data_IF_540337386762
#
_entry.id   IF_540337386762
#
_cell.length_a   1.000
_cell.length_b   1.000
_cell.length_c   1.000
_cell.angle_alpha   90.00
_cell.angle_beta   90.00
_cell.angle_gamma   90.00
#
_symmetry.space_group_name_H-M   'P 1'
#
loop_
_entity.id
_entity.type
_entity.pdbx_description
1 polymer ?
#
# COMPACT_ATOMS: atom_id res chain seq x y z
N UNK A 1 66.48 31.91 -9.47
CA UNK A 1 65.76 31.76 -7.77
C UNK A 1 64.43 31.08 -9.11
N UNK A 2 64.39 29.68 -9.38
CA UNK A 2 63.27 29.39 -10.11
C UNK A 2 62.22 29.52 -9.54
N UNK A 3 61.25 30.17 -10.37
CA UNK A 3 59.55 30.16 -10.41
C UNK A 3 59.14 28.91 -11.19
N UNK A 4 58.72 27.78 -10.56
CA UNK A 4 57.99 27.03 -10.80
C UNK A 4 57.09 26.63 -9.72
N UNK A 5 55.63 27.12 -9.51
CA UNK A 5 54.32 26.23 -9.33
C UNK A 5 53.07 26.60 -10.17
N UNK A 6 53.15 27.66 -11.21
CA UNK A 6 51.45 27.91 -11.80
C UNK A 6 50.73 27.05 -12.64
N UNK A 7 51.77 25.81 -13.16
CA UNK A 7 51.43 24.63 -14.23
C UNK A 7 50.84 24.12 -13.74
N UNK A 8 51.10 23.12 -12.32
CA UNK A 8 50.57 21.85 -11.93
C UNK A 8 48.69 21.73 -11.30
N UNK A 9 48.89 23.34 -10.58
CA UNK A 9 47.37 23.62 -10.33
C UNK A 9 46.54 23.63 -11.37
N UNK A 10 46.80 23.87 -12.56
CA UNK A 10 45.64 23.86 -14.01
C UNK A 10 45.44 22.53 -14.08
N UNK A 11 46.33 21.40 -14.28
CA UNK A 11 46.35 20.17 -14.87
C UNK A 11 45.12 19.56 -13.43
N UNK A 12 45.29 19.80 -12.08
CA UNK A 12 44.67 19.12 -11.18
C UNK A 12 43.43 19.51 -11.26
N UNK A 13 43.14 21.19 -11.27
CA UNK A 13 41.81 21.29 -11.78
C UNK A 13 41.12 20.88 -12.77
N UNK A 14 41.49 20.63 -14.37
CA UNK A 14 40.67 19.93 -15.46
C UNK A 14 40.19 18.53 -15.26
N UNK A 15 41.39 17.76 -14.32
CA UNK A 15 41.38 16.42 -14.03
C UNK A 15 40.09 16.19 -12.91
N UNK A 16 39.72 17.15 -12.20
CA UNK A 16 38.22 17.06 -11.12
C UNK A 16 36.99 17.44 -11.42
N UNK A 17 36.85 18.20 -12.61
CA UNK A 17 36.00 18.59 -13.83
C UNK A 17 35.44 17.63 -14.53
N UNK A 18 36.23 16.50 -15.10
CA UNK A 18 36.03 15.42 -15.72
C UNK A 18 35.43 13.70 -15.06
N UNK A 19 35.70 14.27 -13.61
CA UNK A 19 34.98 12.79 -12.85
C UNK A 19 33.26 13.55 -11.98
N UNK A 20 33.38 14.81 -12.66
CA UNK A 20 31.99 15.07 -11.89
C UNK A 20 30.55 15.19 -13.14
N UNK A 21 31.12 14.88 -13.92
CA UNK A 21 30.07 14.36 -15.24
C UNK A 21 29.67 12.81 -15.49
N UNK A 22 30.62 11.42 -14.81
CA UNK A 22 30.37 10.26 -14.81
C UNK A 22 29.31 9.47 -13.89
N UNK A 23 28.95 10.84 -12.91
CA UNK A 23 28.34 9.68 -12.04
C UNK A 23 26.69 10.28 -11.90
N UNK A 24 26.22 11.24 -12.91
CA UNK A 24 24.66 11.75 -13.05
C UNK A 24 23.57 10.91 -13.47
N UNK A 25 24.30 9.89 -14.63
CA UNK A 25 23.33 9.09 -15.31
C UNK A 25 22.91 7.90 -15.07
N UNK A 26 23.44 7.51 -13.91
CA UNK A 26 23.36 6.47 -13.00
C UNK A 26 21.77 6.42 -11.98
N UNK A 27 21.80 7.63 -12.02
CA UNK A 27 20.92 8.10 -10.85
C UNK A 27 19.67 8.50 -11.56
N UNK A 28 19.53 8.71 -12.68
CA UNK A 28 18.06 9.25 -13.76
C UNK A 28 17.53 7.97 -14.23
N UNK A 29 17.82 7.08 -14.34
CA UNK A 29 17.11 5.84 -15.14
C UNK A 29 17.01 4.48 -13.98
N UNK A 30 16.49 3.57 -14.69
CA UNK A 30 16.47 1.91 -14.35
C UNK A 30 16.31 1.12 -15.22
N UNK A 31 17.18 0.40 -14.70
CA UNK A 31 17.23 -1.02 -16.44
C UNK A 31 16.36 -2.05 -15.54
N UNK A 32 15.51 -2.52 -16.32
CA UNK A 32 14.98 -3.86 -16.24
C UNK A 32 15.20 -4.80 -16.97
N UNK A 33 15.15 -5.79 -16.66
CA UNK A 33 15.53 -6.88 -17.72
C UNK A 33 14.15 -7.38 -18.13
N UNK A 34 14.23 -8.20 -19.16
CA UNK A 34 12.86 -8.47 -20.45
C UNK A 34 12.25 -9.56 -19.27
N UNK A 35 13.70 -10.93 -19.37
CA UNK A 35 13.21 -11.89 -18.75
C UNK A 35 13.66 -12.27 -16.90
N UNK A 36 13.63 -10.95 -16.20
CA UNK A 36 13.58 -10.86 -15.11
C UNK A 36 11.72 -10.92 -14.55
N UNK A 37 11.07 -10.44 -15.66
CA UNK A 37 9.31 -10.82 -15.32
C UNK A 37 9.31 -12.33 -14.95
N UNK A 38 10.00 -13.01 -15.84
CA UNK A 38 10.05 -15.09 -15.76
C UNK A 38 10.23 -15.11 -14.60
N UNK A 39 10.03 -15.42 -13.33
CA UNK A 39 10.57 -16.70 -12.67
C UNK A 39 11.67 -17.07 -12.33
N UNK A 40 12.02 -16.30 -11.53
CA UNK A 40 13.23 -16.83 -10.21
C UNK A 40 12.79 -17.79 -9.27
N UNK A 41 13.58 -19.14 -8.77
CA UNK A 41 13.47 -19.37 -7.75
C UNK A 41 13.01 -18.74 -6.68
N UNK A 42 11.87 -18.62 -6.12
CA UNK A 42 11.37 -18.27 -4.78
C UNK A 42 11.75 -18.56 -3.84
N UNK A 43 12.58 -18.14 -2.93
CA UNK A 43 12.50 -18.68 -1.39
C UNK A 43 11.68 -18.54 -0.46
N UNK A 44 10.43 -19.52 -0.10
CA UNK A 44 9.42 -18.78 0.53
C UNK A 44 9.67 -19.23 2.05
N UNK A 45 10.89 -18.76 2.54
CA UNK A 45 11.36 -18.48 4.03
C UNK A 45 10.88 -17.35 4.67
N UNK A 46 10.36 -17.64 5.98
CA UNK A 46 10.12 -16.73 6.78
C UNK A 46 11.16 -15.20 6.79
N UNK A 47 10.89 -14.39 6.47
CA UNK A 47 11.23 -12.67 6.59
C UNK A 47 12.18 -12.82 8.37
N UNK A 48 13.29 -12.69 8.48
CA UNK A 48 14.04 -12.25 9.21
C UNK A 48 14.13 -10.49 9.30
N UNK A 49 12.77 -9.84 10.27
CA UNK A 49 12.45 -8.87 11.09
C UNK A 49 12.61 -9.10 12.00
N UNK A 50 13.38 -8.20 13.24
CA UNK A 50 13.59 -8.09 14.48
C UNK A 50 12.75 -7.03 15.20
N UNK A 51 11.67 -7.17 15.46
CA UNK A 51 10.30 -6.28 16.20
C UNK A 51 11.11 -5.64 17.26
N UNK A 52 10.74 -4.20 17.76
CA UNK A 52 10.97 -3.54 19.29
C UNK A 52 11.01 -4.38 20.12
N UNK A 53 11.57 -4.30 21.42
CA UNK A 53 11.40 -5.02 22.53
C UNK A 53 9.33 -4.62 22.50
N UNK A 54 9.14 -6.40 23.07
CA UNK A 54 7.51 -6.73 23.10
C UNK A 54 6.68 -6.78 21.42
N UNK A 55 7.38 -6.01 20.74
CA UNK A 55 6.76 -6.46 19.45
C UNK A 55 6.90 -7.85 18.49
N UNK A 56 6.06 -7.82 17.70
CA UNK A 56 5.53 -9.17 16.87
C UNK A 56 5.58 -8.88 15.41
N UNK A 57 6.42 -10.23 14.95
CA UNK A 57 6.09 -9.43 13.50
C UNK A 57 5.32 -11.19 12.54
N UNK A 58 4.67 -11.13 11.82
CA UNK A 58 4.37 -12.36 11.22
C UNK A 58 4.61 -12.00 9.56
N UNK A 59 4.99 -12.70 8.71
CA UNK A 59 4.84 -13.71 7.31
C UNK A 59 3.75 -12.22 6.50
N UNK A 60 3.96 -12.09 5.38
CA UNK A 60 3.17 -11.09 4.82
C UNK A 60 3.58 -11.77 3.28
N UNK A 61 2.25 -12.48 3.10
CA UNK A 61 2.34 -12.63 1.45
C UNK A 61 1.44 -12.29 0.06
N UNK A 62 2.21 -11.64 -0.93
CA UNK A 62 1.47 -11.96 -1.76
C UNK A 62 -0.14 -12.76 -2.57
N UNK A 63 -1.01 -12.20 -2.70
CA UNK A 63 -2.51 -12.86 -2.33
C UNK A 63 -1.96 -14.59 -4.03
N UNK A 64 -1.52 -13.71 -4.82
CA UNK A 64 -1.01 -14.48 -5.91
C UNK A 64 -0.06 -14.91 -6.37
N UNK A 65 1.28 -14.62 -5.40
CA UNK A 65 2.55 -14.82 -5.34
C UNK A 65 2.33 -16.58 -5.20
N UNK A 66 3.77 -16.85 -5.61
CA UNK A 66 4.37 -18.68 -5.15
C UNK A 66 4.38 -18.69 -3.82
N UNK A 67 4.47 -17.76 -3.03
CA UNK A 67 4.20 -17.99 -1.88
C UNK A 67 3.29 -17.96 -1.33
N UNK A 68 2.07 -17.64 -1.33
CA UNK A 68 1.02 -17.40 -1.03
C UNK A 68 0.56 -18.85 -0.39
N UNK A 69 -0.27 -18.76 0.98
CA UNK A 69 -0.58 -19.65 1.71
C UNK A 69 -2.06 -20.10 1.31
N UNK A 70 -2.64 -19.40 0.45
CA UNK A 70 -3.82 -19.72 -0.21
C UNK A 70 -3.95 -19.92 -2.13
N UNK A 71 -3.43 -21.17 -2.52
CA UNK A 71 -3.55 -21.67 -3.85
C UNK A 71 -4.52 -20.68 -4.67
N UNK A 72 -4.23 -19.74 -5.52
CA UNK A 72 -5.12 -19.08 -6.39
C UNK A 72 -5.63 -20.30 -7.53
N UNK A 73 -6.63 -20.44 -7.43
CA UNK A 73 -7.43 -21.35 -8.83
C UNK A 73 -7.41 -20.77 -10.40
N UNK A 74 -7.36 -19.44 -10.56
CA UNK A 74 -7.51 -18.67 -11.28
C UNK A 74 -6.93 -17.36 -11.29
N UNK A 75 -6.01 -16.34 -11.12
CA UNK A 75 -5.33 -15.19 -11.01
C UNK A 75 -6.54 -14.57 -11.83
N UNK A 76 -7.38 -13.40 -11.18
CA UNK A 76 -7.56 -12.66 -12.17
C UNK A 76 -6.76 -11.51 -13.10
N UNK A 77 -7.56 -11.03 -14.12
CA UNK A 77 -6.77 -10.21 -15.37
C UNK A 77 -6.73 -8.69 -14.67
N UNK A 78 -5.30 -8.55 -15.09
CA UNK A 78 -4.81 -6.92 -14.75
C UNK A 78 -6.47 -6.35 -14.87
N UNK A 79 -6.96 -6.45 -16.09
CA UNK A 79 -8.17 -5.58 -16.33
C UNK A 79 -9.18 -5.50 -15.20
N UNK A 80 -9.46 -6.63 -14.79
CA UNK A 80 -10.36 -6.89 -13.69
C UNK A 80 -9.80 -6.09 -12.95
N UNK A 81 -8.88 -6.64 -11.79
CA UNK A 81 -8.18 -5.94 -10.82
C UNK A 81 -8.07 -4.55 -10.92
N UNK A 82 -8.04 -3.89 -12.35
CA UNK A 82 -7.80 -2.38 -12.41
C UNK A 82 -9.09 -1.75 -12.42
N UNK A 83 -10.18 -2.71 -12.53
CA UNK A 83 -11.75 -2.03 -12.65
C UNK A 83 -12.29 -2.26 -11.13
N UNK A 84 -12.05 -3.11 -10.92
CA UNK A 84 -12.44 -3.09 -8.86
C UNK A 84 -11.40 -2.16 -8.31
N UNK A 85 -10.38 -1.71 -8.42
CA UNK A 85 -9.37 -0.74 -8.02
C UNK A 85 -10.19 0.76 -7.84
N UNK A 86 -10.70 0.80 -9.42
CA UNK A 86 -11.56 1.87 -9.56
C UNK A 86 -12.59 1.80 -8.86
N UNK A 87 -13.32 1.46 -8.39
CA UNK A 87 -14.26 1.15 -7.65
C UNK A 87 -14.21 1.56 -6.23
N UNK A 88 -13.05 0.83 -5.88
CA UNK A 88 -12.65 1.03 -4.32
C UNK A 88 -12.09 2.56 -3.97
N UNK A 89 -11.52 3.37 -5.60
CA UNK A 89 -11.13 4.66 -5.60
C UNK A 89 -11.90 5.52 -5.20
N UNK A 90 -13.21 5.31 -5.87
CA UNK A 90 -14.40 6.38 -6.48
C UNK A 90 -15.25 6.24 -5.00
N UNK A 91 -14.95 4.72 -4.49
CA UNK A 91 -15.78 4.68 -3.04
C UNK A 91 -14.97 5.87 -2.18
N UNK A 92 -13.94 5.47 -2.16
CA UNK A 92 -13.30 6.38 -0.82
C UNK A 92 -13.15 7.99 -1.13
N UNK A 93 -13.30 8.43 -2.11
CA UNK A 93 -13.35 9.43 -2.61
C UNK A 93 -15.03 10.29 -2.62
N UNK A 94 -15.62 9.36 -2.52
CA UNK A 94 -16.96 9.80 -1.87
C UNK A 94 -17.63 10.02 -0.86
N UNK A 95 -16.86 9.05 0.46
CA UNK A 95 -16.50 8.99 1.47
C UNK A 95 -16.01 9.92 1.89
N UNK A 96 -14.82 10.54 1.77
CA UNK A 96 -13.96 11.49 1.69
C UNK A 96 -15.16 12.74 1.74
N UNK A 97 -15.28 13.01 0.33
CA UNK A 97 -15.90 13.90 -0.12
C UNK A 97 -17.19 14.34 0.95
N UNK A 98 -18.42 13.50 1.14
CA UNK A 98 -19.54 13.24 1.78
C UNK A 98 -19.36 14.56 3.12
N UNK A 99 -18.45 14.01 3.90
CA UNK A 99 -17.68 14.84 5.18
C UNK A 99 -17.51 16.17 4.95
N UNK A 100 -17.09 16.62 3.75
CA UNK A 100 -16.60 18.08 3.51
C UNK A 100 -18.02 18.51 3.05
N UNK A 101 -19.04 18.30 2.54
CA UNK A 101 -20.26 18.68 2.07
C UNK A 101 -21.41 18.79 2.64
N UNK A 102 -21.18 18.82 4.58
CA UNK A 102 -22.51 18.94 5.06
C UNK A 102 -23.41 17.58 5.41
N UNK A 103 -23.84 17.07 6.12
CA UNK A 103 -25.12 16.52 5.88
C UNK A 103 -26.16 16.15 5.62
N UNK A 104 -26.05 15.43 4.55
CA UNK A 104 -26.93 14.85 3.40
C UNK A 104 -27.00 13.17 3.34
N UNK A 105 -28.05 12.53 4.08
CA UNK A 105 -28.18 11.05 4.01
C UNK A 105 -27.62 10.45 4.80
N UNK A 106 -27.55 10.47 6.08
CA UNK A 106 -27.30 9.22 7.13
C UNK A 106 -28.68 8.46 6.81
N UNK A 107 -28.95 7.82 6.67
CA UNK A 107 -29.80 6.64 7.01
C UNK A 107 -30.05 6.13 8.42
N UNK A 108 -30.37 6.56 8.76
CA UNK A 108 -30.86 6.36 10.34
C UNK A 108 -31.74 4.66 11.04
N UNK A 109 -30.86 3.93 10.41
CA UNK A 109 -31.49 2.81 11.06
C UNK A 109 -31.52 2.40 12.46
N UNK A 110 -32.25 2.14 13.62
CA UNK A 110 -32.17 2.16 15.07
C UNK A 110 -30.93 0.88 15.45
N UNK A 111 -30.36 1.12 16.24
CA UNK A 111 -29.34 -0.01 16.92
C UNK A 111 -28.69 -0.69 16.29
N UNK A 112 -27.93 0.15 15.63
CA UNK A 112 -26.52 -0.46 14.93
C UNK A 112 -25.35 -0.06 15.34
N UNK A 113 -24.60 -1.16 15.86
CA UNK A 113 -22.54 -0.78 15.62
C UNK A 113 -22.75 0.02 14.44
N UNK A 114 -22.10 1.21 14.67
CA UNK A 114 -21.58 1.93 12.88
C UNK A 114 -21.17 0.85 12.28
N UNK A 115 -21.97 1.20 11.09
CA UNK A 115 -21.56 0.55 9.80
C UNK A 115 -20.58 1.24 9.07
N UNK A 116 -19.39 0.11 9.35
CA UNK A 116 -17.99 0.79 8.58
C UNK A 116 -18.06 0.06 7.54
N UNK A 117 -18.27 1.04 6.56
CA UNK A 117 -18.52 0.79 4.73
C UNK A 117 -16.67 0.53 4.69
N UNK A 118 -16.89 -1.11 4.18
CA UNK A 118 -15.44 -1.41 3.87
C UNK A 118 -15.35 -1.48 1.92
N UNK A 119 -14.09 -1.64 1.86
CA UNK A 119 -13.73 -1.32 0.55
C UNK A 119 -13.54 -2.20 -0.23
N UNK A 120 -13.72 -2.32 -1.34
CA UNK A 120 -13.75 -3.74 -2.43
C UNK A 120 -12.60 -4.70 -2.05
N UNK A 121 -12.88 -5.98 -1.83
CA UNK A 121 -11.69 -7.57 -1.19
C UNK A 121 -10.97 -7.77 -2.63
N UNK A 122 -12.01 -7.64 -3.77
CA UNK A 122 -11.38 -7.72 -4.94
C UNK A 122 -9.64 -6.72 -5.18
N UNK A 123 -9.76 -5.93 -4.28
CA UNK A 123 -8.38 -5.29 -4.90
C UNK A 123 -7.21 -5.78 -3.77
N UNK A 124 -7.63 -6.35 -2.97
CA UNK A 124 -6.62 -6.79 -1.74
C UNK A 124 -5.80 -7.70 -2.39
N UNK A 125 -4.84 -7.63 -2.33
CA UNK A 125 -3.69 -8.27 -2.26
C UNK A 125 -2.80 -8.90 -1.56
N UNK A 126 -2.66 -8.78 -0.27
CA UNK A 126 -1.65 -9.09 0.56
C UNK A 126 -2.36 -10.06 2.39
N UNK A 127 -1.70 -11.21 2.45
CA UNK A 127 -2.19 -12.19 3.04
C UNK A 127 -1.60 -12.02 4.61
N UNK A 128 -2.06 -12.20 5.37
CA UNK A 128 -1.00 -12.41 6.95
C UNK A 128 -2.00 -14.33 7.07
N UNK A 129 -1.11 -15.04 7.81
CA UNK A 129 -1.81 -16.15 8.66
C UNK A 129 -1.52 -15.77 10.27
N UNK A 130 -2.84 -16.21 11.16
CA UNK A 130 -3.10 -15.69 12.42
C UNK A 130 -3.90 -17.31 13.31
N UNK A 131 -3.85 -16.82 14.03
CA UNK A 131 -4.56 -17.82 15.07
C UNK A 131 -5.77 -17.02 15.73
N UNK A 132 -7.29 -17.50 15.75
CA UNK A 132 -8.68 -16.99 16.47
C UNK A 132 -8.98 -18.47 17.25
N UNK A 133 -9.03 -17.64 18.24
CA UNK A 133 -9.82 -18.66 19.20
C UNK A 133 -8.91 -19.09 20.42
N UNK A 134 -9.60 -20.41 21.11
CA UNK A 134 -9.40 -20.80 22.18
C UNK A 134 -10.22 -22.31 22.23
N UNK A 135 -9.30 -23.69 21.43
CA UNK A 135 -7.89 -23.15 20.62
C UNK A 135 -8.02 -22.50 19.84
N UNK A 136 -6.52 -22.36 19.12
CA UNK A 136 -6.60 -21.26 18.32
C UNK A 136 -6.86 -21.97 16.64
N UNK A 137 -7.65 -21.32 15.96
CA UNK A 137 -8.20 -21.90 14.59
C UNK A 137 -6.92 -21.10 13.74
N UNK A 138 -6.08 -21.89 12.79
CA UNK A 138 -5.46 -20.95 11.33
C UNK A 138 -6.42 -20.42 10.65
N UNK A 139 -6.06 -19.07 10.57
CA UNK A 139 -7.10 -18.16 9.36
C UNK A 139 -6.05 -17.09 9.15
N UNK A 140 -5.75 -17.46 6.92
CA UNK A 140 -5.26 -16.73 6.39
C UNK A 140 -6.63 -15.71 6.00
N UNK A 141 -5.90 -14.12 6.01
CA UNK A 141 -6.65 -12.88 6.09
C UNK A 141 -6.65 -11.99 5.34
N UNK A 142 -6.86 -11.08 4.84
CA UNK A 142 -6.82 -10.02 4.01
C UNK A 142 -6.25 -9.48 4.61
N UNK A 143 -5.10 -7.94 4.60
CA UNK A 143 -4.71 -7.29 5.24
C UNK A 143 -5.24 -6.07 4.58
N UNK A 144 -5.94 -4.78 5.31
CA UNK A 144 -6.66 -3.45 4.86
C UNK A 144 -6.42 -2.49 5.95
N UNK A 145 -5.76 -1.22 4.96
CA UNK A 145 -5.32 0.24 6.10
C UNK A 145 -6.80 0.72 5.96
N UNK A 146 -7.41 0.34 5.15
CA UNK A 146 -8.39 1.32 4.49
C UNK A 146 -9.78 0.99 5.66
N UNK A 147 -9.98 -0.07 5.97
CA UNK A 147 -10.69 -0.58 6.77
C UNK A 147 -10.32 -0.87 8.32
N UNK A 148 -11.10 -0.86 9.29
CA UNK A 148 -10.89 -1.13 10.50
C UNK A 148 -11.75 -2.57 11.44
N UNK A 149 -12.61 -3.03 10.58
CA UNK A 149 -13.34 -4.31 11.37
C UNK A 149 -12.67 -5.43 10.49
N UNK A 150 -12.27 -6.20 11.41
CA UNK A 150 -11.76 -7.83 11.39
C UNK A 150 -12.77 -8.55 11.67
N UNK A 151 -12.93 -9.51 10.55
CA UNK A 151 -14.09 -10.52 10.49
C UNK A 151 -13.67 -11.86 9.88
N UNK A 152 -14.24 -13.01 10.23
CA UNK A 152 -13.74 -14.08 9.53
C UNK A 152 -14.72 -14.95 8.98
N UNK A 153 -15.11 -15.91 8.02
CA UNK A 153 -15.91 -16.95 7.48
C UNK A 153 -16.22 -18.10 8.37
N UNK A 154 -17.59 -17.86 8.63
CA UNK A 154 -18.47 -18.86 9.60
C UNK A 154 -17.78 -19.94 9.36
N UNK A 155 -17.83 -20.54 8.45
CA UNK A 155 -17.27 -22.15 7.54
C UNK A 155 -15.42 -22.46 8.56
N UNK A 156 -15.07 -21.60 8.48
CA UNK A 156 -14.01 -21.83 8.92
C UNK A 156 -13.66 -21.39 10.47
N UNK A 157 -15.10 -21.28 11.34
CA UNK A 157 -15.50 -21.50 12.33
C UNK A 157 -16.05 -22.63 12.90
N UNK A 158 -16.20 -23.96 12.72
CA UNK A 158 -17.01 -24.91 13.67
C UNK A 158 -17.06 -25.14 15.23
N UNK A 159 -16.15 -24.29 15.56
CA UNK A 159 -16.02 -24.23 17.52
C UNK A 159 -16.10 -23.30 17.81
N UNK A 160 -17.20 -22.91 18.17
CA UNK A 160 -17.37 -21.90 19.12
C UNK A 160 -17.28 -20.62 20.08
N UNK A 161 -16.32 -19.86 19.17
CA UNK A 161 -15.91 -18.72 18.58
C UNK A 161 -17.04 -17.32 18.62
N UNK A 162 -18.35 -17.65 17.66
CA UNK A 162 -18.90 -17.10 17.06
C UNK A 162 -20.70 -17.47 17.75
N UNK A 163 -20.56 -18.33 18.96
CA UNK A 163 -21.73 -18.23 19.74
C UNK A 163 -22.09 -17.20 20.77
N UNK A 164 -23.20 -16.98 20.65
CA UNK A 164 -23.86 -15.97 21.90
C UNK A 164 -23.85 -14.47 22.11
N UNK A 165 -23.24 -13.58 20.54
CA UNK A 165 -22.93 -12.22 21.02
C UNK A 165 -24.40 -11.87 20.62
N UNK A 166 -24.64 -10.77 21.57
CA UNK A 166 -25.80 -10.05 20.73
C UNK A 166 -25.19 -9.05 19.59
N UNK A 167 -24.48 -8.30 19.58
CA UNK A 167 -24.19 -7.59 18.35
C UNK A 167 -23.99 -8.02 17.52
N UNK A 168 -24.58 -7.24 16.29
CA UNK A 168 -24.41 -7.92 14.88
C UNK A 168 -23.42 -6.70 14.07
N UNK A 169 -22.92 -7.23 12.66
CA UNK A 169 -22.33 -6.22 12.00
C UNK A 169 -22.51 -6.38 10.73
N UNK A 170 -22.34 -5.04 10.08
CA UNK A 170 -22.44 -5.07 8.95
C UNK A 170 -21.47 -4.10 8.13
N UNK A 171 -21.10 -4.91 7.31
CA UNK A 171 -20.14 -4.00 6.60
C UNK A 171 -20.22 -4.17 4.62
N UNK A 172 -20.12 -3.30 4.33
CA UNK A 172 -20.88 -2.60 3.02
C UNK A 172 -19.38 -1.96 1.94
N UNK A 173 -19.23 -3.33 1.18
CA UNK A 173 -17.74 -2.67 0.28
C UNK A 173 -18.14 -1.89 -1.06
N UNK A 174 -16.89 -1.05 -1.48
CA UNK A 174 -17.03 -0.30 -3.00
C UNK A 174 -17.66 -1.20 -4.15
N UNK A 175 -17.25 -2.39 -4.25
CA UNK A 175 -17.70 -3.01 -5.42
C UNK A 175 -19.05 -3.79 -5.14
N UNK A 176 -19.96 -3.03 -3.94
CA UNK A 176 -20.95 -3.87 -3.48
C UNK A 176 -21.48 -4.83 -2.59
N UNK A 177 -20.17 -5.50 -2.30
CA UNK A 177 -20.07 -6.87 -1.40
C UNK A 177 -20.64 -6.29 -0.39
N UNK A 178 -21.32 -7.46 0.30
CA UNK A 178 -21.83 -7.16 1.90
C UNK A 178 -21.17 -8.52 2.78
N UNK A 179 -20.46 -7.91 3.64
CA UNK A 179 -20.05 -8.82 5.02
C UNK A 179 -21.54 -8.76 6.70
N UNK A 180 -22.13 -9.57 6.73
CA UNK A 180 -22.77 -9.23 7.76
C UNK A 180 -22.87 -10.54 8.78
N UNK A 181 -22.71 -10.48 9.89
CA UNK A 181 -22.68 -11.16 11.08
C UNK A 181 -22.97 -10.74 12.95
N UNK A 182 -22.55 -11.63 13.38
CA UNK A 182 -22.22 -11.36 14.72
C UNK A 182 -21.10 -10.74 15.64
N UNK A 183 -20.86 -9.83 15.94
CA UNK A 183 -19.49 -9.55 16.96
C UNK A 183 -19.04 -10.74 18.03
N UNK A 184 -17.81 -11.27 17.89
CA UNK A 184 -17.02 -11.98 19.32
C UNK A 184 -15.77 -11.81 19.60
N UNK A 185 -15.43 -12.00 20.44
CA UNK A 185 -14.26 -11.60 21.29
C UNK A 185 -14.02 -13.15 21.65
N UNK A 186 -12.46 -13.29 21.48
CA UNK A 186 -11.90 -14.65 21.76
C UNK A 186 -9.91 -14.07 21.88
N UNK A 187 -9.19 -14.52 21.87
CA UNK A 187 -7.74 -14.90 21.85
C UNK A 187 -7.56 -14.76 20.23
N UNK A 188 -6.43 -13.77 19.74
CA UNK A 188 -5.83 -13.70 18.55
C UNK A 188 -4.65 -13.89 18.98
N UNK A 189 -3.85 -15.18 17.80
CA UNK A 189 -2.40 -15.37 18.03
C UNK A 189 -1.74 -15.03 17.10
N UNK A 190 -0.51 -14.16 17.09
CA UNK A 190 0.24 -13.57 16.15
C UNK A 190 1.67 -14.20 16.02
N UNK A 191 2.03 -15.25 15.56
CA UNK A 191 3.45 -15.63 16.08
C UNK A 191 3.70 -16.52 16.97
N UNK A 192 4.11 -16.06 17.80
CA UNK A 192 4.64 -16.38 19.10
C UNK A 192 3.97 -15.71 20.41
N UNK A 193 3.20 -14.57 19.83
CA UNK A 193 2.49 -13.58 20.73
C UNK A 193 0.98 -13.85 20.53
N UNK A 194 0.00 -13.20 21.30
CA UNK A 194 -0.70 -13.97 22.08
C UNK A 194 -1.78 -12.52 22.69
N UNK A 195 -3.13 -11.94 22.23
CA UNK A 195 -3.56 -10.72 22.66
C UNK A 195 -5.22 -11.54 22.99
N UNK A 196 -5.56 -10.76 24.19
CA UNK A 196 -6.56 -11.78 24.83
C UNK A 196 -8.20 -10.36 24.69
N UNK A 197 -9.23 -10.92 24.45
CA UNK A 197 -10.48 -10.06 24.10
C UNK A 197 -10.35 -9.60 22.73
N UNK A 198 -9.62 -9.70 21.96
CA UNK A 198 -9.55 -9.42 19.89
C UNK A 198 -10.91 -9.66 19.63
N UNK A 199 -11.55 -8.09 19.36
CA UNK A 199 -13.01 -8.47 19.31
C UNK A 199 -13.04 -8.40 17.12
N UNK A 200 -13.97 -9.13 16.77
CA UNK A 200 -14.04 -9.62 15.28
C UNK A 200 -15.45 -10.34 15.06
N UNK A 201 -15.88 -9.69 13.51
CA UNK A 201 -17.42 -10.70 13.19
C UNK A 201 -16.86 -11.77 12.75
N UNK A 202 -18.51 -12.63 12.89
CA UNK A 202 -18.51 -13.79 12.74
C UNK A 202 -19.25 -13.18 11.16
N UNK A 203 -19.03 -13.84 10.38
CA UNK A 203 -19.72 -13.68 9.49
C UNK A 203 -20.94 -14.84 8.78
N UNK A 204 -22.41 -14.28 9.11
CA UNK A 204 -23.11 -15.33 8.54
C UNK A 204 -23.70 -15.00 7.07
N UNK A 205 -23.43 -13.61 6.80
CA UNK A 205 -24.32 -13.99 5.39
C UNK A 205 -23.30 -12.65 4.54
N UNK A 206 -23.04 -13.27 3.34
CA UNK A 206 -22.06 -12.53 2.62
C UNK A 206 -22.49 -12.98 0.82
N UNK A 207 -22.50 -11.47 0.15
CA UNK A 207 -22.74 -11.51 -1.10
C UNK A 207 -21.67 -10.53 -2.15
N UNK A 208 -22.03 -10.79 -3.11
CA UNK A 208 -20.67 -10.32 -4.16
C UNK A 208 -19.70 -11.46 -4.06
N UNK A 209 -18.43 -10.36 -4.82
CA UNK A 209 -17.27 -11.67 -4.61
C UNK A 209 -16.19 -11.61 -3.40
N UNK A 210 -17.19 -11.70 -2.11
CA UNK A 210 -16.25 -12.07 -1.12
C UNK A 210 -16.00 -13.27 -1.09
N UNK A 211 -17.11 -14.15 -1.52
CA UNK A 211 -17.10 -15.84 -1.75
C UNK A 211 -16.10 -16.23 -3.34
N UNK A 212 -15.69 -15.90 -3.73
CA UNK A 212 -14.74 -15.65 -4.82
C UNK A 212 -13.58 -16.67 -4.20
N UNK A 213 -12.73 -15.81 -3.49
CA UNK A 213 -11.49 -16.40 -3.00
C UNK A 213 -11.64 -17.46 -1.52
N UNK A 214 -10.66 -18.33 -1.42
CA UNK A 214 -9.95 -18.70 -0.55
C UNK A 214 -9.20 -18.48 0.75
N UNK A 215 -9.64 -16.92 0.66
CA UNK A 215 -9.69 -16.99 1.64
C UNK A 215 -10.17 -16.83 3.30
N UNK A 216 -9.76 -16.80 4.52
CA UNK A 216 -10.85 -17.17 5.82
C UNK A 216 -11.28 -15.48 6.33
N UNK A 217 -11.18 -14.44 5.98
CA UNK A 217 -11.54 -13.44 5.86
C UNK A 217 -10.57 -12.24 6.30
N UNK A 218 -10.98 -11.14 6.60
CA UNK A 218 -10.38 -9.87 6.51
C UNK A 218 -9.76 -9.17 8.16
N UNK A 219 -8.66 -8.63 7.83
CA UNK A 219 -7.95 -8.22 9.30
C UNK A 219 -7.59 -6.93 8.96
N UNK A 220 -8.84 -5.48 9.08
CA UNK A 220 -8.63 -4.59 9.39
C UNK A 220 -7.19 -3.77 10.12
N UNK A 221 -6.79 -3.13 9.63
CA UNK A 221 -5.54 -1.85 10.14
C UNK A 221 -5.78 -0.47 10.26
N UNK A 222 -6.68 0.10 10.03
CA UNK A 222 -7.44 1.07 9.75
C UNK A 222 -7.33 1.49 11.12
N UNK A 223 -7.15 3.13 10.91
CA UNK A 223 -6.84 3.97 12.26
C UNK A 223 -8.48 4.27 13.69
N UNK A 224 -9.46 3.28 13.34
CA UNK A 224 -10.23 3.29 14.31
C UNK A 224 -10.35 2.17 15.09
N UNK A 225 -10.95 2.41 16.43
CA UNK A 225 -11.18 1.50 17.63
C UNK A 225 -10.88 0.17 17.08
N UNK A 226 -11.87 -0.26 16.08
CA UNK A 226 -12.15 -1.54 16.34
C UNK A 226 -11.02 -2.62 15.48
N UNK A 227 -10.08 -1.98 14.83
CA UNK A 227 -8.62 -2.25 14.06
C UNK A 227 -7.25 -3.12 14.55
N UNK A 228 -7.27 -3.95 14.38
CA UNK A 228 -5.86 -4.62 14.46
C UNK A 228 -5.00 -3.77 15.11
N UNK A 229 -4.72 -2.97 14.71
CA UNK A 229 -3.78 -1.62 15.49
C UNK A 229 -3.47 -1.20 16.58
N UNK A 230 -5.10 -0.70 16.41
CA UNK A 230 -5.43 -0.11 17.65
C UNK A 230 -6.07 -1.56 18.99
N UNK A 231 -6.67 -2.01 18.60
CA UNK A 231 -7.02 -3.22 19.97
C UNK A 231 -5.74 -3.56 20.17
N UNK A 232 -4.65 -4.04 19.84
CA UNK A 232 -3.45 -4.65 20.03
C UNK A 232 -2.70 -3.84 20.66
N UNK A 233 -2.77 -2.13 20.83
CA UNK A 233 -2.04 -1.05 20.81
C UNK A 233 -1.80 -1.25 22.67
N UNK A 234 -2.52 -1.93 23.54
CA UNK A 234 -2.03 -2.41 24.75
C UNK A 234 -1.09 -3.02 24.72
N UNK A 235 -0.83 -3.87 24.13
CA UNK A 235 0.60 -5.17 24.25
C UNK A 235 1.47 -4.70 23.42
N UNK A 236 1.48 -4.21 21.86
CA UNK A 236 2.57 -4.27 21.46
C UNK A 236 2.63 -2.13 21.24
N UNK A 237 2.05 -1.57 21.52
CA UNK A 237 2.44 -0.54 21.69
C UNK A 237 1.07 0.26 20.21
N UNK A 238 1.52 1.87 19.85
CA UNK A 238 0.90 2.35 18.86
C UNK A 238 1.05 2.94 17.94
N UNK A 239 2.42 1.99 17.63
CA UNK A 239 3.27 1.51 15.91
C UNK A 239 3.22 0.22 15.18
N UNK A 240 3.00 0.22 13.78
CA UNK A 240 2.87 -0.84 13.31
C UNK A 240 3.67 -0.20 12.10
N UNK A 241 4.50 -1.45 11.19
CA UNK A 241 4.69 -1.66 10.07
C UNK A 241 4.84 -2.55 8.84
N UNK A 242 4.88 -2.45 7.53
CA UNK A 242 4.80 -3.40 6.92
C UNK A 242 5.81 -3.38 5.43
N UNK A 243 6.45 -4.66 5.15
CA UNK A 243 6.96 -4.36 3.81
C UNK A 243 6.16 -5.45 2.65
N UNK A 244 5.58 -4.64 1.91
CA UNK A 244 4.25 -5.55 0.86
C UNK A 244 5.85 -6.04 -0.06
N UNK A 245 5.40 -7.30 -0.38
CA UNK A 245 6.43 -7.99 -1.78
C UNK A 245 5.69 -7.85 -3.09
N UNK A 246 6.64 -7.87 -4.00
CA UNK A 246 6.37 -7.82 -5.11
C UNK A 246 5.73 -9.23 -5.44
N UNK A 247 4.52 -9.50 -6.81
CA UNK A 247 3.90 -10.73 -6.47
C UNK A 247 5.12 -12.09 -7.17
N UNK A 248 6.14 -11.74 -7.60
CA UNK A 248 7.04 -13.09 -7.95
C UNK A 248 8.38 -13.25 -6.87
N UNK A 249 8.34 -12.45 -5.58
CA UNK A 249 9.26 -12.72 -4.26
C UNK A 249 8.99 -13.19 -3.50
N UNK A 250 9.93 -13.28 -2.79
CA UNK A 250 9.76 -14.02 -0.92
C UNK A 250 8.72 -12.78 -0.14
N UNK A 251 7.78 -13.72 0.94
CA UNK A 251 7.47 -13.20 1.48
C UNK A 251 7.97 -12.11 2.54
N UNK A 252 7.33 -10.44 2.62
CA UNK A 252 7.25 -9.59 2.88
C UNK A 252 7.00 -9.69 4.48
N UNK A 253 6.96 -8.79 5.22
CA UNK A 253 5.90 -8.27 6.63
C UNK A 253 5.38 -7.54 7.14
N UNK A 254 4.26 -8.35 8.30
CA UNK A 254 3.86 -7.26 9.08
C UNK A 254 4.15 -7.18 10.44
N UNK A 255 4.64 -5.82 11.29
CA UNK A 255 5.26 -5.76 12.67
C UNK A 255 4.45 -4.98 13.15
N UNK A 256 3.71 -5.63 14.45
CA UNK A 256 3.09 -4.82 15.18
C UNK A 256 3.78 -4.37 16.55
N UNK A 257 3.89 -3.38 17.30
CA UNK A 257 4.87 -2.87 17.73
C UNK A 257 6.76 -2.42 16.93
N UNK A 258 6.48 -1.71 15.98
CA UNK A 258 7.47 -1.75 14.77
C UNK A 258 7.88 -0.52 15.73
N UNK A 259 10.10 -0.64 15.76
CA UNK A 259 10.74 0.48 15.95
C UNK A 259 10.65 1.84 15.14
N UNK A 260 10.02 2.73 15.73
CA UNK A 260 10.11 4.26 15.29
C UNK A 260 11.48 4.74 15.24
N UNK A 261 12.41 4.52 15.97
CA UNK A 261 13.69 5.02 15.73
C UNK A 261 14.71 4.37 14.39
N UNK A 262 14.37 3.52 14.36
CA UNK A 262 14.49 2.51 12.99
C UNK A 262 14.67 3.76 11.41
N UNK A 263 13.86 4.63 11.04
CA UNK A 263 13.33 4.82 10.36
C UNK A 263 14.03 6.67 10.40
N UNK A 264 14.97 6.94 9.55
CA UNK A 264 15.15 8.12 9.03
C UNK A 264 14.32 8.53 8.16
N UNK A 265 13.61 8.48 7.12
CA UNK A 265 12.78 9.14 6.35
C UNK A 265 11.15 9.25 6.81
N UNK A 266 10.69 9.94 7.28
CA UNK A 266 9.70 10.62 8.05
C UNK A 266 8.79 11.77 7.40
N UNK A 267 7.60 11.22 7.44
CA UNK A 267 7.01 12.13 7.28
C UNK A 267 5.42 12.34 7.99
N UNK A 268 4.75 13.63 8.29
CA UNK A 268 3.57 13.70 9.32
C UNK A 268 2.32 12.95 8.63
N UNK A 269 1.73 12.64 9.86
CA UNK A 269 0.44 11.67 9.44
C UNK A 269 -0.51 12.73 9.68
N UNK A 270 -1.33 12.58 8.85
CA UNK A 270 -2.72 13.57 9.00
C UNK A 270 -3.36 12.57 9.46
N UNK A 271 -4.74 12.86 10.06
CA UNK A 271 -5.73 12.16 10.95
C UNK A 271 -7.01 13.39 11.02
N UNK A 272 -8.03 12.22 10.87
CA UNK A 272 -9.38 13.36 10.62
C UNK A 272 -10.21 12.57 11.95
N UNK A 273 -10.90 13.11 12.54
CA UNK A 273 -12.11 12.79 13.52
C UNK A 273 -13.43 12.17 12.92
N UNK A 274 -13.39 12.66 11.43
CA UNK A 274 -14.85 12.19 10.77
C UNK A 274 -14.29 10.91 9.45
N UNK A 275 -13.04 10.70 9.53
CA UNK A 275 -13.15 9.70 8.55
C UNK A 275 -11.73 8.95 9.45
N UNK A 276 -11.98 8.53 10.40
CA UNK A 276 -10.54 7.96 11.53
C UNK A 276 -10.23 6.68 11.15
N UNK A 277 -10.55 6.04 9.80
CA UNK A 277 -10.06 4.72 9.26
C UNK A 277 -8.77 5.14 8.35
N UNK A 278 -8.86 6.42 8.00
CA UNK A 278 -7.56 6.96 7.20
C UNK A 278 -6.73 7.40 7.91
N UNK A 279 -5.69 7.17 7.17
CA UNK A 279 -3.88 7.68 7.62
C UNK A 279 -3.81 8.43 6.54
N UNK A 280 -4.16 9.61 6.94
CA UNK A 280 -3.52 10.99 5.72
C UNK A 280 -1.84 10.85 5.32
N UNK A 281 -1.43 11.72 4.59
CA UNK A 281 -0.22 11.99 4.04
C UNK A 281 -0.31 13.20 3.07
N UNK A 282 0.54 13.82 3.00
CA UNK A 282 0.61 15.33 2.23
C UNK A 282 1.72 15.10 1.32
N UNK A 283 1.01 14.54 -0.39
CA UNK A 283 2.21 14.57 -1.15
C UNK A 283 2.52 16.49 -1.36
N UNK A 284 3.78 16.30 -1.42
CA UNK A 284 4.43 17.59 -1.98
C UNK A 284 4.60 17.73 -3.34
N UNK A 285 5.54 17.03 -4.09
CA UNK A 285 6.10 17.11 -5.29
C UNK A 285 6.65 15.28 -5.44
N UNK A 286 6.34 15.54 -7.14
CA UNK A 286 6.93 14.45 -7.92
C UNK A 286 8.62 15.01 -8.52
N UNK A 287 9.24 13.76 -8.44
CA UNK A 287 10.35 13.75 -9.19
C UNK A 287 10.21 12.54 -10.46
N UNK A 288 10.94 13.13 -11.45
CA UNK A 288 11.10 12.06 -12.61
C UNK A 288 12.67 12.20 -13.58
N UNK A 289 13.28 11.36 -12.95
CA UNK A 289 14.27 11.60 -13.73
C UNK A 289 15.60 12.40 -12.75
N UNK A 290 15.29 12.03 -11.84
CA UNK A 290 16.00 13.02 -10.67
C UNK A 290 15.50 14.55 -10.78
N UNK A 291 14.50 14.70 -11.68
CA UNK A 291 14.10 16.66 -11.90
C UNK A 291 12.75 16.58 -11.17
N UNK A 292 12.89 17.61 -9.90
CA UNK A 292 11.51 17.61 -9.59
C UNK A 292 10.45 18.71 -10.99
N UNK A 293 9.22 18.26 -11.10
CA UNK A 293 8.26 18.59 -11.54
C UNK A 293 7.60 19.84 -11.23
N UNK A 294 7.50 20.55 -12.19
CA UNK A 294 6.62 21.76 -12.16
C UNK A 294 5.31 22.18 -11.67
N UNK A 295 4.76 21.62 -10.45
CA UNK A 295 3.56 20.99 -10.27
C UNK A 295 3.35 22.73 -9.17
N UNK A 296 1.92 23.23 -9.11
CA UNK A 296 1.59 24.05 -8.25
C UNK A 296 1.02 23.54 -6.91
N UNK A 297 1.80 24.21 -5.80
CA UNK A 297 1.44 23.68 -4.36
C UNK A 297 0.02 22.92 -4.14
N UNK A 298 -0.63 24.26 -4.96
CA UNK A 298 -2.03 23.78 -4.24
C UNK A 298 -3.11 22.73 -4.84
N UNK A 299 -1.90 21.47 -6.19
CA UNK A 299 -2.80 20.76 -6.18
C UNK A 299 -2.93 19.52 -6.19
N UNK A 300 -1.90 19.98 -4.24
CA UNK A 300 -1.98 19.01 -3.72
C UNK A 300 -2.49 19.24 -2.16
N UNK A 301 -3.18 20.15 -2.49
CA UNK A 301 -4.15 20.64 -1.33
C UNK A 301 -4.62 19.83 -0.75
N UNK A 302 -5.84 18.75 -1.76
CA UNK A 302 -6.96 18.00 -1.43
C UNK A 302 -6.04 16.78 0.19
N UNK A 303 -4.76 16.80 -0.15
CA UNK A 303 -4.32 15.61 0.84
C UNK A 303 -4.11 14.03 -0.15
N UNK A 304 -3.87 13.27 0.51
CA UNK A 304 -3.79 11.69 0.34
C UNK A 304 -3.63 11.20 1.50
N UNK A 305 -4.16 10.06 0.88
CA UNK A 305 -3.63 8.41 2.08
C UNK A 305 -2.53 7.75 1.59
N UNK A 306 -3.01 7.10 2.72
CA UNK A 306 -1.57 5.57 2.20
C UNK A 306 -2.86 4.19 2.51
N UNK A 307 -2.67 3.65 1.64
CA UNK A 307 -3.79 2.35 1.45
C UNK A 307 -3.26 1.43 0.88
N UNK A 308 -3.22 0.51 1.74
CA UNK A 308 -2.87 -1.28 1.13
C UNK A 308 -3.65 -1.19 0.10
N UNK A 309 -4.69 -1.56 0.44
CA UNK A 309 -5.76 -2.34 -0.27
C UNK A 309 -6.12 -1.56 -1.52
N UNK A 310 -5.53 -0.32 -1.85
CA UNK A 310 -5.63 0.14 -3.47
C UNK A 310 -4.95 -0.07 -4.07
N UNK A 311 -4.93 -0.68 -5.03
CA UNK A 311 -3.64 -0.91 -5.80
C UNK A 311 -2.74 -0.18 -6.46
N UNK A 312 -3.40 1.26 -7.59
CA UNK A 312 -2.44 1.93 -8.06
C UNK A 312 -3.03 3.04 -7.36
N UNK A 313 -2.08 4.11 -7.08
CA UNK A 313 -2.01 5.33 -6.95
C UNK A 313 -2.55 6.71 -7.78
N UNK A 314 -3.63 7.10 -7.46
CA UNK A 314 -4.20 7.69 -7.40
C UNK A 314 -4.04 9.18 -7.42
N UNK A 315 -3.41 10.38 -8.77
CA UNK A 315 -2.92 11.59 -8.25
C UNK A 315 -3.97 12.56 -8.58
N UNK A 316 -3.88 13.72 -8.26
CA UNK A 316 -4.75 15.06 -8.66
C UNK A 316 -4.27 15.08 -10.28
N UNK A 317 -5.44 15.39 -11.18
CA UNK A 317 -5.19 15.46 -12.39
C UNK A 317 -4.52 16.03 -12.99
N UNK A 318 -4.10 17.56 -12.51
CA UNK A 318 -2.86 17.93 -13.03
C UNK A 318 -1.71 17.36 -12.34
N UNK A 319 -1.54 17.14 -11.37
CA UNK A 319 0.09 16.06 -11.15
C UNK A 319 0.32 14.80 -12.05
N UNK A 320 -0.74 14.24 -12.36
CA UNK A 320 -0.52 13.23 -13.60
C UNK A 320 -0.14 13.22 -14.71
N UNK A 321 -0.80 14.74 -15.05
CA UNK A 321 -0.47 15.03 -16.45
C UNK A 321 0.76 15.37 -16.59
N UNK A 322 1.83 16.05 -15.81
CA UNK A 322 2.63 16.35 -15.40
C UNK A 322 3.58 14.84 -15.25
N UNK A 323 3.45 14.33 -13.94
CA UNK A 323 3.94 12.84 -14.46
C UNK A 323 4.13 12.27 -15.74
N UNK A 324 2.98 11.54 -16.19
CA UNK A 324 3.05 11.14 -17.53
C UNK A 324 3.46 11.97 -18.56
N UNK A 325 3.33 13.17 -18.94
CA UNK A 325 4.51 14.04 -20.00
C UNK A 325 5.66 13.91 -19.89
N UNK A 326 5.83 14.29 -18.42
CA UNK A 326 7.77 14.00 -18.20
C UNK A 326 8.10 12.24 -18.47
N UNK A 327 7.91 10.92 -18.00
CA UNK A 327 7.78 10.03 -17.98
C UNK A 327 7.95 9.92 -19.60
N UNK A 328 6.59 9.98 -20.24
CA UNK A 328 6.52 9.82 -21.89
C UNK A 328 7.92 10.60 -22.39
N UNK A 329 8.37 11.87 -22.18
CA UNK A 329 9.59 12.12 -22.53
C UNK A 329 10.97 11.39 -22.33
N UNK A 330 11.15 11.42 -21.05
CA UNK A 330 12.10 10.05 -20.83
C UNK A 330 12.12 8.73 -21.88
N UNK A 331 10.60 8.21 -22.40
CA UNK A 331 10.60 7.01 -22.72
C UNK A 331 10.20 7.28 -24.68
N UNK A 332 10.84 8.05 -24.90
CA UNK A 332 11.23 8.42 -26.18
C UNK A 332 11.73 7.50 -27.18
N UNK A 333 12.80 6.47 -27.38
CA UNK A 333 13.21 5.18 -27.10
C UNK A 333 12.16 4.30 -27.78
N UNK A 334 11.12 4.50 -26.78
CA UNK A 334 9.46 3.23 -27.12
C UNK A 334 8.83 3.49 -27.64
N UNK A 335 8.25 2.64 -28.50
CA UNK A 335 6.95 3.07 -29.37
C UNK A 335 5.46 3.18 -28.30
N UNK A 336 4.75 4.19 -28.00
CA UNK A 336 3.42 4.08 -27.52
C UNK A 336 2.65 2.92 -28.03
N UNK A 337 1.97 2.50 -26.84
CA UNK A 337 0.89 1.32 -27.04
C UNK A 337 -0.28 1.67 -26.65
N UNK A 338 -1.26 0.79 -27.36
CA UNK A 338 -2.58 1.10 -26.24
C UNK A 338 -2.62 1.54 -25.14
N UNK A 339 -3.82 2.23 -24.67
CA UNK A 339 -4.32 2.18 -23.67
C UNK A 339 -4.23 1.14 -22.71
N UNK A 340 -4.69 0.79 -21.37
CA UNK A 340 -4.99 -0.58 -20.77
C UNK A 340 -6.10 -0.58 -19.35
N UNK A 341 -7.05 -0.36 -19.81
CA UNK A 341 -7.98 0.25 -18.88
C UNK A 341 -7.92 1.29 -18.44
N UNK A 342 -7.46 1.71 -16.88
CA UNK A 342 -6.77 3.18 -16.42
C UNK A 342 -5.43 3.39 -16.48
N UNK A 343 -4.52 3.05 -17.55
CA UNK A 343 -3.68 3.32 -17.75
C UNK A 343 -3.83 4.13 -19.16
N UNK A 344 -3.47 5.50 -19.19
CA UNK A 344 -3.07 5.85 -20.82
C UNK A 344 -1.81 6.33 -21.03
N UNK A 345 -0.74 5.60 -20.20
CA UNK A 345 0.76 5.96 -20.62
C UNK A 345 1.84 4.74 -20.68
N UNK A 346 1.03 3.72 -21.90
CA UNK A 346 1.40 2.51 -22.11
C UNK A 346 2.58 2.49 -23.19
N UNK A 347 3.48 1.67 -23.43
CA UNK A 347 4.96 1.85 -24.12
C UNK A 347 4.93 -0.05 -24.75
N UNK A 348 4.84 -0.23 -26.12
CA UNK A 348 5.80 -1.26 -26.37
C UNK A 348 7.46 -1.51 -26.16
N UNK A 349 7.12 -2.74 -25.45
CA UNK A 349 8.46 -3.49 -25.45
C UNK A 349 8.76 -4.22 -25.77
N UNK A 350 8.28 -4.55 -27.21
CA UNK A 350 8.32 -5.66 -27.75
C UNK A 350 10.24 -5.94 -28.66
N UNK A 351 10.71 -6.90 -28.67
CA UNK A 351 12.17 -7.17 -28.60
C UNK A 351 12.77 -6.89 -27.66
N UNK A 352 13.12 -6.41 -27.28
CA UNK A 352 13.66 -5.72 -25.98
C UNK A 352 14.50 -6.23 -24.95
N UNK A 353 15.39 -6.64 -25.05
CA UNK A 353 16.25 -7.50 -23.93
C UNK A 353 16.18 -6.93 -22.00
N UNK A 354 16.64 -5.64 -22.31
CA UNK A 354 16.19 -4.50 -21.16
C UNK A 354 15.41 -3.05 -21.71
N UNK A 355 15.15 -2.56 -20.80
CA UNK A 355 14.08 -1.52 -20.58
C UNK A 355 14.92 -0.79 -19.87
N UNK A 356 15.27 0.87 -20.40
CA UNK A 356 15.30 1.75 -19.69
C UNK A 356 14.07 2.66 -19.19
N UNK A 357 13.84 2.93 -18.62
CA UNK A 357 12.74 3.64 -17.37
C UNK A 357 13.31 4.90 -16.82
N UNK A 358 12.92 5.98 -16.59
CA UNK A 358 13.64 7.10 -15.96
C UNK A 358 13.07 7.17 -14.77
N UNK A 359 13.59 7.05 -13.43
CA UNK A 359 13.39 6.90 -11.70
C UNK A 359 12.14 8.01 -11.72
N UNK A 360 11.37 6.99 -10.50
CA UNK A 360 10.58 8.35 -9.88
C UNK A 360 10.50 8.43 -8.63
N UNK A 361 10.17 9.95 -8.21
CA UNK A 361 10.55 9.51 -6.39
C UNK A 361 9.07 10.22 -5.60
N UNK A 362 8.12 10.36 -4.92
CA UNK A 362 6.99 10.68 -4.20
C UNK A 362 8.15 11.29 -3.13
N UNK A 363 7.49 13.24 -3.33
CA UNK A 363 8.49 13.61 -1.74
C UNK A 363 6.87 13.74 -1.37
N UNK A 364 6.80 13.59 0.11
CA UNK A 364 6.59 14.05 1.04
C UNK A 364 6.40 15.35 2.06
N UNK A 365 5.65 15.90 2.86
CA UNK A 365 5.96 16.92 3.47
C UNK A 365 7.17 16.45 4.80
N UNK A 366 7.81 17.27 5.16
CA UNK A 366 8.93 16.86 6.32
C UNK A 366 9.80 16.63 5.44
N UNK A 367 10.11 16.95 3.70
CA UNK A 367 11.08 16.64 3.08
C UNK A 367 11.31 15.05 2.77
N UNK A 368 10.66 14.76 3.33
CA UNK A 368 10.62 12.50 2.69
C UNK A 368 10.76 12.54 2.11
N UNK A 369 11.88 12.04 0.87
CA UNK A 369 11.73 11.44 -0.21
C UNK A 369 11.67 10.09 -0.48
N UNK A 370 10.69 9.35 -0.99
CA UNK A 370 10.68 8.10 -1.43
C UNK A 370 10.44 7.58 -3.23
N UNK A 371 11.83 6.64 -3.20
CA UNK A 371 12.53 6.43 -4.39
C UNK A 371 11.54 5.14 -5.07
N UNK A 372 11.01 5.06 -5.63
CA UNK A 372 10.02 4.04 -6.44
C UNK A 372 11.01 2.73 -6.89
N UNK A 373 10.58 1.48 -6.28
CA UNK A 373 11.46 0.52 -7.22
C UNK A 373 10.61 0.34 -8.86
N UNK A 374 10.88 -0.08 -9.51
CA UNK A 374 10.55 -0.42 -11.29
C UNK A 374 9.18 -0.97 -11.07
N UNK A 375 8.88 -2.17 -10.60
CA UNK A 375 7.75 -2.46 -10.03
C UNK A 375 6.65 -1.61 -9.56
N UNK A 376 7.23 -0.58 -8.92
CA UNK A 376 6.18 0.31 -8.94
C UNK A 376 5.94 1.87 -9.71
N UNK A 377 6.48 1.80 -10.86
CA UNK A 377 6.72 2.65 -11.82
C UNK A 377 6.63 2.06 -13.05
N UNK A 378 6.27 1.31 -13.29
CA UNK A 378 5.57 0.40 -14.61
C UNK A 378 5.01 -0.90 -14.04
N UNK A 379 3.76 -1.05 -14.65
CA UNK A 379 3.04 -2.52 -14.47
C UNK A 379 2.63 -2.74 -15.87
N UNK A 380 2.86 -3.94 -16.45
CA UNK A 380 2.43 -4.00 -17.80
C UNK A 380 2.10 -3.76 -18.77
N UNK A 381 4.04 -2.72 -19.02
CA UNK A 381 4.38 -1.89 -19.87
C UNK A 381 4.01 -0.38 -19.87
N UNK A 382 2.78 -0.51 -18.78
CA UNK A 382 2.33 0.89 -18.73
C UNK A 382 2.90 1.60 -17.54
N UNK A 383 2.82 3.18 -17.17
CA UNK A 383 3.33 3.81 -16.33
C UNK A 383 1.64 3.62 -15.07
N UNK A 384 2.59 3.02 -14.21
CA UNK A 384 1.30 2.42 -12.86
C UNK A 384 0.72 4.01 -11.95
N UNK A 385 0.31 4.27 -12.93
CA UNK A 385 -0.27 5.55 -12.11
C UNK A 385 -1.73 6.03 -12.69
N UNK A 386 -2.80 6.20 -11.90
CA UNK A 386 -3.96 6.98 -12.90
C UNK A 386 -4.50 8.51 -12.09
N UNK A 387 -5.02 9.22 -13.00
CA UNK A 387 -5.67 10.87 -12.60
C UNK A 387 -6.83 10.31 -11.94
N UNK A 388 -6.93 10.99 -10.65
CA UNK A 388 -8.37 11.63 -10.03
C UNK A 388 -8.91 12.22 -11.43
N UNK A 389 -10.46 12.57 -11.32
CA UNK A 389 -10.87 13.29 -11.89
C UNK A 389 -10.93 14.99 -12.11
N UNK A 390 -10.11 15.19 -11.35
CA UNK A 390 -10.00 16.78 -10.81
C UNK A 390 -8.38 16.74 -9.25
N UNK A 391 -8.66 17.87 -9.57
CA UNK A 391 -7.18 18.40 -8.52
C UNK A 391 -7.96 18.60 -6.92
N UNK A 392 -9.07 18.55 -7.07
CA UNK A 392 -10.05 18.75 -5.70
C UNK A 392 -10.06 17.27 -4.76
N UNK A 393 -9.82 16.31 -5.48
CA UNK A 393 -10.17 14.82 -4.90
C UNK A 393 -8.82 14.45 -4.49
N UNK A 394 -9.17 13.94 -3.63
CA UNK A 394 -8.37 12.64 -2.28
C UNK A 394 -6.85 12.19 -3.09
N UNK A 395 -5.92 12.45 -3.21
CA UNK A 395 -5.23 11.06 -3.41
C UNK A 395 -5.04 10.33 -2.51
N UNK A 396 -4.90 8.62 -3.28
CA UNK A 396 -4.39 7.96 -2.73
C UNK A 396 -3.41 7.13 -3.16
N UNK A 397 -2.21 6.94 -2.13
CA UNK A 397 -1.01 6.18 -2.18
C UNK A 397 -1.30 4.84 -2.29
N UNK A 398 -1.34 4.01 -3.65
CA UNK A 398 -1.56 2.17 -3.79
C UNK A 398 -0.72 1.45 -3.38
N UNK A 399 -1.00 0.11 -3.18
CA UNK A 399 -0.16 -0.48 -3.01
C UNK A 399 1.14 -0.98 -3.81
N UNK A 400 0.80 -0.69 -4.80
CA UNK A 400 1.98 -0.74 -6.32
C UNK A 400 3.42 -0.33 -5.90
N UNK A 401 3.22 1.23 -5.54
CA UNK A 401 4.29 2.19 -4.87
C UNK A 401 4.84 2.20 -3.73
N UNK A 402 4.10 1.39 -2.64
CA UNK A 402 4.81 0.62 -1.57
C UNK A 402 5.27 -0.70 -1.49
N UNK A 403 5.55 -0.90 -2.90
CA UNK A 403 6.04 -2.46 -2.63
C UNK A 403 7.58 -2.37 -2.36
N UNK A 404 8.53 -3.48 -1.53
CA UNK A 404 10.11 -3.15 -1.12
C UNK A 404 10.05 -2.10 -0.37
N UNK A 405 9.25 -1.26 -0.26
CA UNK A 405 9.37 -0.67 0.91
C UNK A 405 8.92 -0.37 2.39
N UNK A 406 9.49 -0.50 3.72
CA UNK A 406 8.72 -0.97 4.57
C UNK A 406 8.60 0.20 5.13
N UNK A 407 6.56 0.50 5.23
CA UNK A 407 6.03 1.89 6.01
C UNK A 407 5.79 1.33 6.99
N UNK A 408 6.38 2.29 8.08
CA UNK A 408 5.99 2.56 9.37
C UNK A 408 4.86 3.38 9.16
N UNK A 409 3.85 3.11 10.21
CA UNK A 409 2.77 3.84 10.88
C UNK A 409 3.00 3.78 12.43
N UNK A 410 3.50 5.22 12.31
CA UNK A 410 3.21 5.66 14.06
C UNK A 410 3.07 6.65 14.88
N UNK A 411 1.21 5.77 14.87
CA UNK A 411 -0.01 6.49 14.98
C UNK A 411 0.60 7.08 16.48
N UNK A 412 1.25 6.80 17.12
CA UNK A 412 1.42 7.71 18.93
C UNK A 412 2.62 8.47 18.44
N UNK A 413 3.14 8.72 17.62
CA UNK A 413 4.18 9.49 17.13
C UNK A 413 3.56 10.83 15.51
N UNK A 414 2.43 10.36 15.44
CA UNK A 414 2.04 11.06 14.57
C UNK A 414 2.28 10.79 12.70
N UNK A 415 3.27 10.22 12.74
CA UNK A 415 4.27 10.38 11.39
C UNK A 415 4.25 8.80 10.62
N UNK A 416 4.26 8.77 9.73
CA UNK A 416 5.00 8.01 8.69
C UNK A 416 6.52 7.74 8.73
N UNK A 417 6.67 6.58 8.50
CA UNK A 417 8.30 5.84 8.28
C UNK A 417 8.67 5.70 7.19
N UNK A 418 9.91 5.54 6.35
CA UNK A 418 10.04 4.62 4.99
C UNK A 418 11.12 4.30 4.75
N UNK A 419 11.45 3.29 4.32
CA UNK A 419 12.69 2.22 4.33
C UNK A 419 12.54 1.43 2.95
N UNK A 420 13.55 2.24 2.00
CA UNK A 420 13.83 1.22 0.83
C UNK A 420 14.24 0.05 0.99
N UNK A 421 13.86 -1.10 0.38
CA UNK A 421 14.47 -1.99 0.21
C UNK A 421 14.30 -3.26 1.42
N UNK A 422 13.42 -3.06 2.00
CA UNK A 422 13.04 -4.02 2.88
C UNK A 422 12.66 -5.52 3.23
N UNK A 423 11.87 -5.70 1.95
CA UNK A 423 11.53 -7.27 1.01
C UNK A 423 11.45 -7.09 -0.11
#
# INVERSE_FOLDING_TARGET
>A
MASIPKLVILLLCTCLHTLAHGGDDLRTYKVLHAGALKSATVNCSQPQVTPSSGGVTVPLHHRHGPCSPVPSKKAPTLEEMLRRDELRAAYITRKYSGVKGGAGDVEQSDVTVPTTLGTSLGTLEYLITVGIGSPAMTQTMLIDTGSDVSWVLRQSHEGNSCSGSQCQYMVKYGDGSIGAGTYSSDKLALGSSAVNNFQFGCSQSESGNLLEDQTDGLMGLGGGAQSLATQTAGTFGKAFSYCLPPTSSSPGFLTLGASTSSFIVKTPMLRSSEVPSYYGVRLQAIRVGGRQLSIPASVFSAGSIMDSGTIITRLPATAYSALSSAFKAGMKQYPPAQPMGIFDTCFDFSGQSTINIPTVSLVFSGGAVVDLVSDGIILDSCLAFAANSDDSSLGIIGNVQQRTIEVLYDVGGGSFGFKAGAC
#
